data_IF_488528806135
#
_entry.id   IF_488528806135
#
_cell.length_a   1.000
_cell.length_b   1.000
_cell.length_c   1.000
_cell.angle_alpha   90.00
_cell.angle_beta   90.00
_cell.angle_gamma   90.00
#
_symmetry.space_group_name_H-M   'P 1'
#
loop_
_entity.id
_entity.type
_entity.pdbx_description
1 polymer ?
#
# COMPACT_ATOMS: atom_id res chain seq x y z
N UNK A 1 -17.43 8.79 2.32
CA UNK A 1 -16.23 7.95 2.27
C UNK A 1 -16.13 6.78 1.68
N UNK A 2 -14.87 7.11 0.50
CA UNK A 2 -15.09 6.07 -0.62
C UNK A 2 -13.82 5.04 0.04
N UNK A 3 -13.83 3.99 -0.23
CA UNK A 3 -12.92 2.55 -0.02
C UNK A 3 -12.90 1.98 -0.60
N UNK A 4 -11.43 1.54 -0.88
CA UNK A 4 -11.18 0.72 -1.83
C UNK A 4 -10.57 -0.69 -1.27
N UNK A 5 -10.41 -1.22 -2.32
CA UNK A 5 -10.16 -2.71 -1.81
C UNK A 5 -8.95 -2.85 -2.93
N UNK A 6 -7.72 -3.09 -1.88
CA UNK A 6 -6.50 -3.35 -2.18
C UNK A 6 -5.94 -4.53 -1.84
N UNK A 7 -5.20 -5.46 -3.25
CA UNK A 7 -4.53 -6.87 -3.18
C UNK A 7 -3.10 -6.53 -3.25
N UNK A 8 -2.29 -7.11 -2.07
CA UNK A 8 -1.40 -7.16 -2.11
C UNK A 8 -0.60 -8.72 -2.51
N UNK A 9 0.46 -8.48 -3.57
CA UNK A 9 1.03 -9.44 -4.24
C UNK A 9 2.39 -9.16 -3.54
N UNK A 10 2.95 -10.34 -3.70
CA UNK A 10 2.61 -11.95 -4.38
C UNK A 10 2.01 -12.70 -2.76
N UNK A 11 1.64 -12.09 -1.89
CA UNK A 11 1.10 -12.15 -0.17
C UNK A 11 -0.03 -12.89 -0.14
N UNK A 12 -1.06 -12.32 -1.42
CA UNK A 12 -2.16 -12.67 -1.53
C UNK A 12 -3.03 -11.94 -0.70
N UNK A 13 -2.63 -10.67 0.10
CA UNK A 13 -3.26 -10.33 1.35
C UNK A 13 -4.29 -9.30 1.04
N UNK A 14 -5.37 -9.13 1.18
CA UNK A 14 -6.78 -8.03 0.69
C UNK A 14 -6.84 -7.52 1.62
N UNK A 15 -7.08 -5.91 1.81
CA UNK A 15 -7.25 -5.49 2.46
C UNK A 15 -8.34 -4.22 2.21
N UNK A 16 -9.35 -3.81 3.03
CA UNK A 16 -10.05 -2.42 2.62
C UNK A 16 -9.72 -0.79 2.81
N UNK A 17 -9.18 -0.01 2.19
CA UNK A 17 -8.24 1.01 2.60
C UNK A 17 -9.58 2.47 2.62
N UNK A 18 -9.53 3.43 3.05
CA UNK A 18 -10.24 4.95 2.74
C UNK A 18 -9.65 5.62 1.58
N UNK A 19 -9.74 6.10 0.73
CA UNK A 19 -9.47 7.47 -0.14
C UNK A 19 -8.57 8.13 0.59
N UNK A 20 -7.73 8.34 -0.22
CA UNK A 20 -6.49 9.17 0.63
C UNK A 20 -5.32 8.25 1.65
N UNK A 21 -5.74 7.19 2.01
CA UNK A 21 -4.82 6.49 2.84
C UNK A 21 -3.43 5.95 1.79
N UNK A 22 -2.38 5.60 2.93
CA UNK A 22 -1.01 5.49 2.91
C UNK A 22 -0.82 3.77 2.12
N UNK A 23 -0.69 3.76 0.84
CA UNK A 23 -0.69 1.72 0.70
C UNK A 23 0.64 1.32 1.64
N UNK A 24 1.85 1.90 2.07
CA UNK A 24 2.67 1.45 3.19
C UNK A 24 1.67 0.91 4.11
N UNK A 25 1.32 1.85 4.91
CA UNK A 25 0.08 1.58 6.28
C UNK A 25 -0.97 0.64 5.80
N UNK A 26 -1.17 0.72 4.81
CA UNK A 26 -2.51 -0.51 4.56
C UNK A 26 -1.87 -1.96 4.22
N UNK A 27 -0.69 -1.60 3.66
CA UNK A 27 0.29 -3.11 3.43
C UNK A 27 0.35 -3.79 5.11
N UNK A 28 1.13 -2.74 5.86
CA UNK A 28 1.03 -3.02 7.76
C UNK A 28 0.07 -3.58 8.00
N UNK A 29 -0.95 -2.95 7.85
CA UNK A 29 -2.30 -3.96 8.33
C UNK A 29 -3.07 -4.71 7.99
N UNK A 30 -2.35 -5.10 6.60
CA UNK A 30 -2.68 -5.95 6.37
C UNK A 30 -1.94 -7.28 6.26
N UNK A 31 -0.62 -7.11 7.04
CA UNK A 31 0.59 -8.03 7.72
C UNK A 31 1.78 -7.97 6.50
N UNK A 32 1.49 -7.52 5.76
CA UNK A 32 2.65 -7.51 4.54
C UNK A 32 3.54 -6.59 5.26
N UNK A 33 4.69 -7.13 5.28
CA UNK A 33 5.82 -6.19 5.51
C UNK A 33 6.69 -5.96 4.73
N UNK A 34 6.78 -4.21 4.49
CA UNK A 34 7.72 -3.72 3.12
C UNK A 34 8.67 -2.74 4.00
N UNK A 35 10.21 -3.04 3.67
CA UNK A 35 11.00 -2.21 4.14
C UNK A 35 10.88 -0.75 4.07
N UNK A 36 10.59 -0.04 5.09
CA UNK A 36 10.53 1.46 5.13
C UNK A 36 11.06 2.21 6.26
N UNK A 37 12.60 1.96 6.61
CA UNK A 37 13.30 2.87 6.80
C UNK A 37 13.25 4.24 7.08
N UNK A 38 12.17 5.19 6.32
CA UNK A 38 11.46 6.36 6.53
C UNK A 38 10.17 6.43 6.93
N UNK A 39 9.91 5.73 7.31
CA UNK A 39 8.41 5.23 8.16
C UNK A 39 7.49 5.72 7.26
N UNK A 40 7.56 5.83 5.74
CA UNK A 40 6.47 6.35 4.76
C UNK A 40 6.57 8.05 4.32
N UNK A 41 8.00 8.36 5.17
CA UNK A 41 7.76 9.62 4.14
C UNK A 41 8.15 10.04 2.30
N UNK A 42 8.65 8.40 1.93
CA UNK A 42 8.88 8.45 0.39
C UNK A 42 10.16 9.16 0.11
N UNK A 43 11.03 9.14 1.07
CA UNK A 43 12.45 9.78 0.69
C UNK A 43 13.24 8.75 0.45
N UNK A 44 13.01 7.59 0.99
CA UNK A 44 14.50 6.21 0.65
C UNK A 44 13.78 5.55 -0.54
N UNK A 45 12.91 5.44 -0.97
CA UNK A 45 12.42 4.56 -2.01
C UNK A 45 12.36 3.05 -1.86
N UNK A 46 12.53 2.68 -0.73
CA UNK A 46 12.79 1.22 -0.50
C UNK A 46 11.07 0.44 -0.52
N UNK A 47 10.34 1.20 -0.16
CA UNK A 47 8.83 0.79 -0.53
C UNK A 47 8.37 0.67 -1.75
N UNK A 48 9.18 1.20 -2.67
CA UNK A 48 8.20 1.45 -4.06
C UNK A 48 7.84 0.20 -4.04
N UNK A 49 5.94 0.78 -4.62
CA UNK A 49 5.62 -0.93 -5.29
C UNK A 49 5.08 -0.45 -7.16
N UNK A 50 4.66 -1.39 -7.89
CA UNK A 50 4.04 -1.66 -8.87
C UNK A 50 2.42 -1.66 -9.07
N UNK A 51 1.82 -0.99 -9.74
CA UNK A 51 0.20 -1.13 -9.72
C UNK A 51 -0.20 -2.09 -10.86
N UNK A 52 -0.38 -3.19 -10.57
CA UNK A 52 -0.45 -4.29 -11.72
C UNK A 52 -2.14 -3.90 -12.34
N UNK A 53 -3.00 -3.73 -11.42
CA UNK A 53 -4.31 -3.40 -11.63
C UNK A 53 -4.97 -2.58 -10.99
N UNK A 54 -5.84 -1.32 -11.43
CA UNK A 54 -6.63 -0.43 -11.07
C UNK A 54 -5.70 0.58 -11.27
N UNK A 55 -6.12 1.99 -10.58
CA UNK A 55 -5.47 3.35 -10.95
C UNK A 55 -4.95 3.83 -9.21
N UNK A 56 -4.10 4.55 -9.37
CA UNK A 56 -3.64 5.11 -8.00
C UNK A 56 -4.27 6.94 -8.34
N UNK A 57 -4.75 7.51 -7.46
CA UNK A 57 -5.49 8.95 -8.00
C UNK A 57 -3.94 9.51 -7.55
N UNK A 58 -2.95 9.29 -7.90
CA UNK A 58 -1.62 10.36 -8.73
C UNK A 58 -1.68 11.64 -9.49
#
# INVERSE_FOLDING_TARGET
MFVHKVLFLPHNKEIMVKEGESLIRAAMEAGVHINASCGGEGVCGKCRVIIEQGKDAI
#
